data_IF_300733269185
#
_entry.id   IF_300733269185
#
_cell.length_a   1.000
_cell.length_b   1.000
_cell.length_c   1.000
_cell.angle_alpha   90.00
_cell.angle_beta   90.00
_cell.angle_gamma   90.00
#
_symmetry.space_group_name_H-M   'P 1'
#
loop_
_entity.id
_entity.type
_entity.pdbx_description
1 polymer ?
#
# COMPACT_ATOMS: atom_id res chain seq x y z
N UNK A 1 10.04 -13.98 40.27
CA UNK A 1 8.28 -14.26 40.04
C UNK A 1 8.42 -14.81 39.11
N UNK A 2 7.58 -15.99 38.36
CA UNK A 2 7.83 -17.20 37.76
C UNK A 2 6.86 -16.52 36.23
N UNK A 3 8.09 -17.08 35.49
CA UNK A 3 7.76 -17.23 34.03
C UNK A 3 6.54 -17.61 33.51
N UNK A 4 6.02 -16.53 32.89
CA UNK A 4 4.43 -17.19 32.56
C UNK A 4 4.90 -17.18 31.16
N UNK A 5 4.80 -18.23 30.42
CA UNK A 5 4.67 -19.36 29.23
C UNK A 5 3.66 -18.56 28.70
N UNK A 6 3.56 -18.16 27.80
CA UNK A 6 2.18 -17.53 26.63
C UNK A 6 1.98 -18.78 26.01
N UNK A 7 0.70 -20.17 26.79
CA UNK A 7 0.38 -21.00 25.94
C UNK A 7 -0.71 -20.35 25.33
N UNK A 8 0.01 -20.17 24.05
CA UNK A 8 -0.49 -20.56 23.06
C UNK A 8 -1.78 -22.00 22.63
N UNK A 9 -2.88 -21.69 22.86
CA UNK A 9 -3.97 -22.61 22.69
C UNK A 9 -3.90 -23.31 21.41
N UNK A 10 -3.03 -23.95 20.72
CA UNK A 10 -2.88 -24.69 19.58
C UNK A 10 -4.20 -25.97 19.70
N UNK A 11 -5.14 -26.04 19.36
CA UNK A 11 -6.12 -26.94 19.26
C UNK A 11 -5.38 -27.68 17.94
N UNK A 12 -4.33 -29.28 18.48
CA UNK A 12 -3.86 -29.78 17.40
C UNK A 12 -4.74 -31.01 17.26
N UNK A 13 -5.39 -30.36 16.02
CA UNK A 13 -6.72 -31.64 15.70
C UNK A 13 -5.63 -32.48 14.36
N UNK A 14 -5.16 -33.64 15.22
CA UNK A 14 -4.78 -34.77 14.07
C UNK A 14 -5.27 -34.09 12.59
N UNK A 15 -4.50 -33.59 11.90
CA UNK A 15 -4.98 -33.48 10.58
C UNK A 15 -4.12 -34.32 9.20
N UNK A 16 -4.67 -35.65 9.48
CA UNK A 16 -4.08 -36.64 8.61
C UNK A 16 -3.69 -35.57 7.12
N UNK A 17 -2.61 -36.15 6.20
CA UNK A 17 -2.39 -35.76 4.86
C UNK A 17 -3.82 -35.05 4.03
N UNK A 18 -3.86 -34.19 3.91
CA UNK A 18 -5.34 -33.65 2.91
C UNK A 18 -5.39 -33.99 1.83
N UNK A 19 -6.05 -35.16 1.55
CA UNK A 19 -6.93 -35.91 0.16
C UNK A 19 -7.19 -34.72 -0.44
N UNK A 20 -6.89 -34.75 -1.31
CA UNK A 20 -6.97 -33.03 -2.84
C UNK A 20 -9.04 -33.56 -2.69
N UNK A 21 -9.79 -32.36 -2.13
CA UNK A 21 -10.54 -31.97 -2.11
C UNK A 21 -10.99 -31.55 -0.59
N UNK A 22 -10.23 -31.09 0.63
CA UNK A 22 -11.29 -30.78 1.75
C UNK A 22 -9.98 -29.30 1.95
N UNK A 23 -11.36 -28.22 1.15
CA UNK A 23 -11.08 -26.37 1.27
C UNK A 23 -11.06 -26.52 2.73
N UNK A 24 -12.07 -27.32 3.63
CA UNK A 24 -12.10 -26.78 4.81
C UNK A 24 -11.13 -26.98 5.58
N UNK A 25 -10.78 -28.55 5.39
CA UNK A 25 -9.24 -28.46 6.25
C UNK A 25 -8.50 -27.43 6.42
N UNK A 26 -7.91 -26.95 5.17
CA UNK A 26 -7.23 -25.82 4.55
C UNK A 26 -7.90 -24.31 5.76
N UNK A 27 -9.10 -24.10 5.27
CA UNK A 27 -9.35 -23.13 6.35
C UNK A 27 -9.73 -23.29 7.45
N UNK A 28 -9.99 -24.14 8.01
CA UNK A 28 -9.72 -24.95 9.28
C UNK A 28 -8.84 -24.39 10.23
N UNK A 29 -7.50 -24.79 9.33
CA UNK A 29 -6.32 -24.76 9.59
C UNK A 29 -5.60 -23.38 9.49
N UNK A 30 -5.83 -22.02 8.40
CA UNK A 30 -5.66 -21.03 8.84
C UNK A 30 -6.61 -20.61 9.59
N UNK A 31 -7.78 -20.41 10.14
CA UNK A 31 -9.09 -20.05 10.79
C UNK A 31 -9.33 -18.77 9.71
N UNK A 32 -9.61 -18.70 8.70
CA UNK A 32 -10.09 -17.49 7.54
C UNK A 32 -10.75 -18.96 6.73
N UNK A 33 -12.32 -18.38 6.54
CA UNK A 33 -12.71 -19.08 4.83
C UNK A 33 -12.54 -18.66 3.78
N UNK A 34 -10.90 -18.75 3.38
CA UNK A 34 -10.46 -18.76 2.22
C UNK A 34 -11.16 -19.08 0.98
N UNK A 35 -11.01 -20.65 1.16
CA UNK A 35 -11.65 -21.46 -0.06
C UNK A 35 -13.23 -21.32 -0.18
N UNK A 36 -13.72 -21.89 -1.06
CA UNK A 36 -15.39 -22.47 -0.73
C UNK A 36 -15.47 -23.55 -1.65
N UNK A 37 -15.85 -23.42 -2.79
CA UNK A 37 -15.74 -24.84 -3.93
C UNK A 37 -14.78 -24.76 -5.40
N UNK A 38 -14.50 -24.01 -5.52
CA UNK A 38 -14.05 -23.98 -6.42
C UNK A 38 -12.81 -23.22 -6.29
N UNK A 39 -11.85 -23.37 -7.03
CA UNK A 39 -10.38 -22.65 -7.02
C UNK A 39 -10.84 -20.99 -6.45
N UNK A 40 -9.47 -20.69 -5.60
CA UNK A 40 -9.96 -19.22 -5.28
C UNK A 40 -9.15 -18.35 -6.16
N UNK A 41 -8.20 -19.00 -7.14
CA UNK A 41 -7.75 -17.93 -8.06
C UNK A 41 -8.63 -17.89 -9.23
N UNK A 42 -9.05 -16.76 -9.67
CA UNK A 42 -10.03 -16.36 -10.27
C UNK A 42 -11.58 -16.29 -10.31
N UNK A 43 -11.91 -16.90 -8.84
CA UNK A 43 -13.35 -16.20 -8.44
C UNK A 43 -13.17 -14.71 -8.48
N UNK A 44 -14.73 -14.30 -9.02
CA UNK A 44 -14.82 -12.72 -8.43
C UNK A 44 -14.73 -12.05 -7.38
N UNK A 45 -14.02 -11.04 -7.29
CA UNK A 45 -13.38 -10.66 -6.00
C UNK A 45 -14.09 -10.28 -5.00
N UNK A 46 -15.30 -9.83 -5.27
CA UNK A 46 -16.51 -9.49 -4.26
C UNK A 46 -16.96 -10.39 -3.43
N UNK A 47 -17.94 -11.32 -3.74
CA UNK A 47 -18.24 -12.58 -2.95
C UNK A 47 -16.71 -12.54 -2.31
N UNK A 48 -15.49 -13.09 -2.81
CA UNK A 48 -14.26 -13.05 -1.85
C UNK A 48 -14.12 -12.71 -1.11
N UNK A 49 -14.34 -11.16 -1.05
CA UNK A 49 -13.47 -9.99 -0.01
C UNK A 49 -15.30 -9.71 1.10
N UNK A 50 -16.35 -10.55 0.53
CA UNK A 50 -17.78 -10.65 1.29
C UNK A 50 -18.06 -11.64 2.31
N UNK A 51 -17.22 -12.58 1.83
CA UNK A 51 -16.50 -13.76 2.69
C UNK A 51 -15.68 -13.52 3.81
N UNK A 52 -14.72 -12.74 3.69
CA UNK A 52 -13.39 -12.71 4.55
C UNK A 52 -13.85 -11.29 4.93
N UNK A 53 -14.63 -10.38 5.06
CA UNK A 53 -15.08 -9.17 5.47
C UNK A 53 -14.47 -8.54 5.77
N UNK A 54 -13.82 -8.47 3.79
CA UNK A 54 -13.01 -7.12 3.74
C UNK A 54 -14.00 -6.03 3.12
N UNK A 55 -13.47 -5.08 3.18
CA UNK A 55 -13.73 -3.60 2.46
C UNK A 55 -12.68 -3.58 1.37
N UNK A 56 -13.88 -2.83 0.45
CA UNK A 56 -13.14 -1.95 -0.78
C UNK A 56 -12.19 -0.94 -0.67
N UNK A 57 -11.36 -0.95 -0.72
CA UNK A 57 -10.57 -0.35 -0.49
C UNK A 57 -10.34 0.97 -1.51
N UNK A 58 -10.42 0.67 -2.96
CA UNK A 58 -10.80 1.84 -4.00
C UNK A 58 -12.25 1.34 -4.87
N UNK A 59 -12.19 2.90 -5.46
CA UNK A 59 -13.47 2.84 -6.08
C UNK A 59 -13.34 2.38 -7.53
N UNK A 60 -12.29 1.42 -7.74
CA UNK A 60 -11.54 1.56 -9.41
C UNK A 60 -12.72 0.99 -9.53
N UNK A 61 -13.30 0.88 -11.33
CA UNK A 61 -14.12 -0.02 -11.73
C UNK A 61 -14.08 -1.25 -11.92
N UNK A 62 -12.50 -1.38 -12.63
CA UNK A 62 -11.80 -2.61 -13.16
C UNK A 62 -10.53 -3.26 -12.43
N UNK A 63 -10.39 -3.19 -11.26
CA UNK A 63 -9.54 -3.49 -10.64
C UNK A 63 -9.68 -3.26 -9.03
N UNK A 64 -10.34 -3.42 -8.41
CA UNK A 64 -10.98 -3.48 -6.95
C UNK A 64 -9.88 -4.17 -5.97
N UNK A 65 -9.40 -3.22 -5.00
CA UNK A 65 -8.39 -3.72 -4.27
C UNK A 65 -9.39 -4.08 -2.98
N UNK A 66 -9.64 -4.96 -2.15
CA UNK A 66 -10.06 -5.22 -0.99
C UNK A 66 -8.54 -5.45 0.03
N UNK A 67 -9.33 -5.05 1.41
CA UNK A 67 -8.70 -5.35 2.10
C UNK A 67 -9.04 -4.80 3.99
N UNK A 68 -8.57 -5.57 4.52
CA UNK A 68 -9.35 -5.68 5.96
C UNK A 68 -8.34 -5.76 7.22
N UNK A 69 -8.41 -5.14 8.20
CA UNK A 69 -7.33 -5.05 8.97
C UNK A 69 -8.12 -5.53 10.57
N UNK A 70 -7.66 -6.19 11.44
CA UNK A 70 -8.08 -6.61 12.82
C UNK A 70 -8.56 -8.12 12.58
N UNK A 71 -8.53 -8.26 11.74
CA UNK A 71 -8.43 -9.88 11.35
C UNK A 71 -7.57 -10.89 11.86
N UNK A 72 -7.99 -12.06 12.66
CA UNK A 72 -7.31 -13.36 12.73
C UNK A 72 -7.06 -14.38 12.34
N UNK A 73 -6.10 -15.01 12.13
CA UNK A 73 -6.10 -16.89 11.28
C UNK A 73 -5.58 -17.25 12.86
N UNK A 74 -6.96 -18.17 12.82
CA UNK A 74 -7.33 -18.90 14.61
C UNK A 74 -6.74 -17.41 15.53
N UNK A 75 -5.77 -18.26 16.26
CA UNK A 75 -5.66 -17.08 17.36
C UNK A 75 -3.98 -16.22 17.25
N UNK A 76 -4.21 -16.10 15.82
CA UNK A 76 -3.10 -15.41 15.38
C UNK A 76 -3.61 -13.94 15.11
N UNK A 77 -3.27 -12.46 15.92
CA UNK A 77 -3.70 -11.76 15.00
C UNK A 77 -3.23 -11.18 13.61
N UNK A 78 -3.60 -10.87 12.63
CA UNK A 78 -2.90 -10.32 11.04
C UNK A 78 -3.24 -8.77 11.58
N UNK A 79 -1.80 -7.78 10.52
CA UNK A 79 -1.93 -6.76 10.59
C UNK A 79 -3.04 -6.28 9.43
N UNK A 80 -2.77 -6.89 8.60
CA UNK A 80 -4.01 -6.24 7.21
C UNK A 80 -4.01 -8.00 6.33
N UNK A 81 -5.18 -8.17 5.85
CA UNK A 81 -5.67 -9.24 4.70
C UNK A 81 -5.94 -8.31 3.32
N UNK A 82 -5.15 -9.00 2.50
CA UNK A 82 -5.41 -7.96 1.04
C UNK A 82 -5.96 -9.36 -0.34
N UNK A 83 -6.79 -8.80 -0.84
CA UNK A 83 -7.44 -9.41 -2.20
C UNK A 83 -7.07 -8.66 -3.10
N UNK A 84 -6.07 -8.93 -4.24
CA UNK A 84 -5.30 -8.49 -5.28
C UNK A 84 -6.52 -8.88 -6.27
N UNK A 85 -6.45 -7.79 -7.34
CA UNK A 85 -7.41 -8.08 -8.61
C UNK A 85 -6.81 -7.90 -9.82
N UNK A 86 -7.00 -9.18 -10.81
CA UNK A 86 -6.47 -8.89 -12.31
C UNK A 86 -7.74 -7.47 -13.24
N UNK A 87 -7.47 -7.18 -14.42
CA UNK A 87 -8.25 -6.67 -14.96
C UNK A 87 -9.89 -7.05 -15.49
N UNK A 88 -10.28 -8.16 -14.98
CA UNK A 88 -11.41 -8.64 -14.72
C UNK A 88 -11.89 -9.10 -13.49
N UNK A 89 -11.38 -8.33 -12.69
CA UNK A 89 -12.04 -8.17 -11.29
C UNK A 89 -12.02 -9.51 -10.76
N UNK A 90 -11.17 -10.36 -10.96
CA UNK A 90 -11.14 -11.82 -10.12
C UNK A 90 -9.70 -11.86 -9.43
N UNK A 91 -9.68 -12.85 -8.64
CA UNK A 91 -8.79 -12.87 -7.64
C UNK A 91 -7.49 -13.52 -8.52
N UNK A 92 -6.49 -12.65 -8.53
CA UNK A 92 -5.26 -13.12 -9.05
C UNK A 92 -4.20 -13.53 -7.99
N UNK A 93 -4.38 -12.63 -6.44
CA UNK A 93 -3.44 -13.34 -5.82
C UNK A 93 -3.93 -12.89 -4.26
N UNK A 94 -3.57 -13.18 -3.09
CA UNK A 94 -4.01 -12.44 -1.69
C UNK A 94 -2.95 -13.04 -1.13
N UNK A 95 -2.25 -11.63 -0.24
CA UNK A 95 -1.75 -11.69 0.89
C UNK A 95 -2.20 -10.97 2.33
N UNK A 96 -1.50 -12.15 3.20
CA UNK A 96 -2.00 -11.91 4.26
C UNK A 96 -0.65 -11.62 5.17
N UNK A 97 -1.10 -10.49 5.87
CA UNK A 97 0.14 -9.81 6.11
C UNK A 97 0.16 -10.01 7.97
N UNK A 98 1.39 -10.67 8.65
CA UNK A 98 1.09 -10.60 9.44
C UNK A 98 1.55 -10.18 10.58
N UNK A 99 3.32 -10.00 10.25
CA UNK A 99 3.60 -8.63 10.92
C UNK A 99 4.38 -7.97 9.85
N UNK A 100 4.23 -6.90 10.25
CA UNK A 100 4.39 -5.35 9.72
C UNK A 100 5.57 -4.73 10.59
N UNK A 101 6.77 -4.37 10.27
CA UNK A 101 7.51 -3.12 11.21
C UNK A 101 7.03 -2.58 11.61
N UNK A 102 6.64 -1.83 10.20
CA UNK A 102 5.59 -0.92 10.65
C UNK A 102 4.21 -0.28 11.20
N UNK A 103 3.48 -1.45 11.12
CA UNK A 103 2.22 -1.48 11.71
C UNK A 103 2.85 -1.19 13.45
N UNK A 104 3.74 -2.32 13.62
CA UNK A 104 4.20 -2.53 14.80
C UNK A 104 4.63 -1.58 15.66
N UNK A 105 5.46 -1.04 14.75
CA UNK A 105 6.27 0.91 15.30
C UNK A 105 5.27 1.78 15.05
N UNK A 106 4.26 1.87 14.37
CA UNK A 106 3.03 2.75 14.64
C UNK A 106 3.30 3.79 16.22
N UNK A 107 2.79 5.39 15.94
CA UNK A 107 3.08 6.05 16.95
C UNK A 107 1.66 5.30 17.86
N UNK A 108 0.47 5.36 17.32
CA UNK A 108 -0.17 4.54 17.97
C UNK A 108 0.20 3.50 18.75
N UNK A 109 0.67 2.09 18.05
CA UNK A 109 0.98 0.84 18.89
C UNK A 109 2.10 0.87 19.61
N UNK A 110 2.79 2.32 19.63
CA UNK A 110 3.81 2.81 20.22
C UNK A 110 3.44 3.51 21.66
N UNK A 111 2.16 3.94 21.34
CA UNK A 111 1.77 4.71 22.59
C UNK A 111 1.01 3.61 23.15
N UNK A 112 0.10 2.75 22.75
CA UNK A 112 -0.36 1.35 23.47
C UNK A 112 0.68 0.65 24.23
N UNK A 113 1.35 0.35 24.10
CA UNK A 113 2.65 -0.33 24.42
C UNK A 113 3.12 0.44 25.45
N UNK A 114 3.27 1.59 25.37
CA UNK A 114 3.86 2.11 26.56
C UNK A 114 3.39 2.50 27.59
N UNK A 115 1.72 2.16 27.51
CA UNK A 115 0.32 2.68 28.29
C UNK A 115 0.08 1.03 28.78
N UNK A 116 0.68 0.28 28.24
CA UNK A 116 0.29 -1.23 28.95
C UNK A 116 1.82 -1.70 29.89
N UNK A 117 2.88 -1.33 28.98
CA UNK A 117 4.18 -1.32 30.53
C UNK A 117 4.08 -0.35 31.57
N UNK A 118 3.37 0.86 31.67
CA UNK A 118 3.13 1.42 32.65
C UNK A 118 1.88 0.80 33.66
N UNK A 119 0.99 0.65 33.11
CA UNK A 119 -0.14 -0.37 33.85
C UNK A 119 0.19 -1.26 34.55
N UNK A 120 1.02 -2.54 33.76
CA UNK A 120 1.56 -3.49 34.33
C UNK A 120 3.13 -3.25 35.52
N UNK A 121 3.36 -2.12 35.05
CA UNK A 121 4.38 -1.55 35.98
C UNK A 121 4.31 -1.92 37.14
N UNK A 122 3.29 -2.44 37.88
CA UNK A 122 3.29 -2.35 39.51
C UNK A 122 4.50 -1.61 40.11
N UNK A 123 3.77 -0.63 40.38
CA UNK A 123 4.95 1.10 41.40
C UNK A 123 6.20 1.21 40.38
N UNK A 124 5.74 2.65 40.21
CA UNK A 124 7.39 3.37 39.81
C UNK A 124 8.74 2.40 39.47
N UNK A 125 8.44 2.19 37.94
CA UNK A 125 9.67 1.88 37.30
C UNK A 125 10.31 3.47 37.04
N UNK A 126 11.57 3.85 37.56
CA UNK A 126 11.94 4.96 37.03
C UNK A 126 12.78 4.87 36.15
N UNK A 127 12.33 3.93 34.98
CA UNK A 127 12.33 3.68 33.61
C UNK A 127 11.76 4.79 32.49
N UNK A 128 10.64 4.99 32.84
CA UNK A 128 10.01 6.35 32.21
C UNK A 128 10.77 7.26 32.37
N UNK A 129 11.32 7.78 33.71
CA UNK A 129 13.09 8.51 33.44
C UNK A 129 13.57 8.22 32.87
N UNK A 130 14.14 7.58 32.81
CA UNK A 130 15.47 6.42 32.60
C UNK A 130 15.10 6.15 30.78
N UNK A 131 15.39 7.09 30.18
CA UNK A 131 15.29 6.65 28.18
C UNK A 131 14.47 6.07 27.67
N UNK A 132 14.79 6.85 26.65
CA UNK A 132 13.46 5.77 25.25
C UNK A 132 14.84 4.98 24.83
N UNK A 133 15.49 4.38 25.12
CA UNK A 133 16.66 3.02 25.07
C UNK A 133 15.96 1.81 25.44
N UNK A 134 15.19 1.66 26.81
CA UNK A 134 14.76 0.98 27.24
C UNK A 134 13.50 0.59 26.80
N UNK A 135 12.66 1.81 26.26
CA UNK A 135 11.32 1.04 25.72
C UNK A 135 11.51 0.68 23.97
N UNK A 136 12.80 0.98 23.62
CA UNK A 136 13.21 0.64 22.26
C UNK A 136 13.50 -0.55 22.50
N UNK A 137 14.10 -0.79 23.11
CA UNK A 137 14.75 -2.40 23.38
C UNK A 137 13.74 -3.24 23.88
N UNK A 138 12.71 -3.02 25.25
CA UNK A 138 11.46 -3.93 24.76
C UNK A 138 10.50 -4.23 23.94
N UNK A 139 10.19 -2.78 23.04
CA UNK A 139 10.05 -2.94 21.55
C UNK A 139 10.36 -3.56 20.91
N UNK A 140 11.52 -3.80 20.70
CA UNK A 140 12.49 -5.16 19.75
C UNK A 140 11.98 -6.50 20.45
N UNK A 141 12.66 -6.17 21.60
CA UNK A 141 12.01 -8.08 21.79
C UNK A 141 10.48 -8.70 21.53
N UNK A 142 9.47 -7.38 21.82
CA UNK A 142 8.01 -7.73 21.37
C UNK A 142 7.89 -7.74 20.11
N UNK A 143 9.01 -6.92 19.13
CA UNK A 143 8.38 -7.58 17.49
C UNK A 143 9.17 -8.70 17.63
N UNK A 144 10.56 -9.19 17.83
CA UNK A 144 11.19 -10.23 17.82
C UNK A 144 10.51 -11.65 17.80
N UNK A 145 9.63 -11.31 19.22
CA UNK A 145 9.03 -12.49 19.94
C UNK A 145 7.99 -12.45 18.91
N UNK A 146 6.99 -11.68 18.58
CA UNK A 146 5.67 -11.58 17.67
C UNK A 146 6.22 -12.17 16.09
N UNK A 147 7.05 -11.65 15.57
CA UNK A 147 7.71 -11.90 14.69
C UNK A 147 8.32 -13.45 14.54
N UNK A 148 8.92 -14.22 15.09
CA UNK A 148 9.37 -15.91 15.20
C UNK A 148 8.38 -16.24 16.12
N UNK A 149 7.24 -16.08 16.72
CA UNK A 149 5.97 -16.92 17.51
C UNK A 149 5.36 -16.78 15.79
N UNK A 150 4.94 -16.01 15.49
CA UNK A 150 4.28 -16.37 14.47
C UNK A 150 4.66 -17.12 13.08
N UNK A 151 5.82 -16.75 12.88
CA UNK A 151 6.91 -17.78 11.74
C UNK A 151 6.56 -19.27 12.04
N UNK A 152 7.03 -19.56 13.44
CA UNK A 152 7.10 -20.83 13.59
C UNK A 152 5.48 -20.89 13.78
N UNK A 153 4.63 -20.86 14.48
CA UNK A 153 3.59 -21.56 14.39
C UNK A 153 3.12 -21.60 12.86
N UNK A 154 2.96 -20.60 11.75
CA UNK A 154 2.24 -20.76 10.64
C UNK A 154 3.08 -21.81 10.13
N UNK A 155 4.78 -22.02 9.88
CA UNK A 155 5.24 -23.05 9.77
C UNK A 155 4.82 -24.36 10.11
N UNK A 156 4.40 -24.51 11.15
CA UNK A 156 3.84 -25.80 12.42
C UNK A 156 2.69 -26.28 11.27
N UNK A 157 1.61 -25.20 11.26
CA UNK A 157 0.27 -25.23 10.95
C UNK A 157 0.23 -25.78 9.18
N UNK A 158 1.05 -24.89 8.54
CA UNK A 158 1.06 -25.48 6.89
C UNK A 158 1.40 -26.57 6.92
N UNK A 159 3.05 -26.99 7.33
CA UNK A 159 3.14 -28.48 7.20
C UNK A 159 2.47 -29.11 8.28
N UNK A 160 1.97 -29.20 9.05
CA UNK A 160 0.80 -30.51 9.33
C UNK A 160 -0.10 -31.13 7.98
N UNK A 161 -0.46 -29.26 7.39
CA UNK A 161 -1.73 -30.19 6.41
C UNK A 161 -1.09 -30.22 4.94
N UNK A 162 -0.13 -29.55 4.36
CA UNK A 162 0.68 -30.13 3.49
C UNK A 162 1.98 -30.52 3.21
N UNK A 163 2.38 -31.40 4.46
CA UNK A 163 3.90 -31.63 4.65
C UNK A 163 4.98 -30.52 4.39
N UNK A 164 5.95 -31.26 4.31
CA UNK A 164 7.27 -30.66 4.77
C UNK A 164 7.24 -29.48 3.24
N UNK A 165 7.85 -28.25 4.12
CA UNK A 165 7.95 -26.50 2.67
C UNK A 165 9.20 -27.05 2.05
N UNK A 166 9.21 -26.24 0.68
CA UNK A 166 10.23 -25.98 -0.25
C UNK A 166 10.72 -24.75 0.62
N UNK A 167 12.25 -24.30 0.03
CA UNK A 167 13.11 -22.97 0.25
C UNK A 167 12.39 -22.25 -0.90
N UNK A 168 11.55 -21.10 -1.37
CA UNK A 168 11.46 -20.79 -2.44
C UNK A 168 12.66 -19.14 -2.15
N UNK A 169 13.00 -18.96 -3.61
CA UNK A 169 13.63 -17.96 -3.81
C UNK A 169 13.14 -16.71 -4.68
N UNK A 170 12.84 -15.83 -3.53
CA UNK A 170 12.27 -14.51 -3.86
C UNK A 170 13.33 -14.07 -5.43
N UNK A 171 13.13 -13.19 -6.14
CA UNK A 171 14.01 -12.95 -6.90
C UNK A 171 13.71 -10.94 -6.49
N UNK A 172 13.20 -10.91 -5.63
CA UNK A 172 13.32 -9.28 -5.32
C UNK A 172 14.61 -8.72 -4.25
N UNK A 173 14.83 -10.05 -3.50
CA UNK A 173 15.59 -10.11 -2.49
C UNK A 173 16.44 -10.94 -1.92
N UNK A 174 17.71 -10.69 -1.84
CA UNK A 174 18.48 -11.90 -1.49
C UNK A 174 18.43 -12.16 0.24
N UNK A 175 18.11 -11.33 0.95
CA UNK A 175 17.99 -11.46 2.65
C UNK A 175 16.39 -12.04 2.64
N UNK A 176 15.74 -12.42 1.76
CA UNK A 176 14.12 -12.75 2.40
C UNK A 176 14.46 -14.43 2.06
N UNK A 177 13.62 -15.34 3.44
CA UNK A 177 13.64 -16.51 3.88
C UNK A 177 12.26 -16.55 3.28
N UNK A 178 11.87 -17.29 2.45
CA UNK A 178 10.95 -17.73 2.07
C UNK A 178 10.17 -19.53 2.41
N UNK A 179 9.45 -19.61 2.44
CA UNK A 179 8.86 -21.04 2.61
C UNK A 179 7.71 -21.09 1.88
N UNK A 180 7.79 -22.40 1.00
CA UNK A 180 6.59 -22.69 0.30
C UNK A 180 6.11 -23.90 0.37
N UNK A 181 4.47 -24.17 0.34
CA UNK A 181 3.96 -25.11 0.04
C UNK A 181 3.31 -25.31 -1.43
N UNK A 182 3.19 -25.99 -1.91
CA UNK A 182 2.27 -26.42 -3.05
C UNK A 182 1.02 -26.72 -2.67
N UNK A 183 -0.05 -26.88 -3.21
CA UNK A 183 -1.12 -27.23 -3.09
C UNK A 183 -2.14 -26.91 -4.37
N UNK A 184 -2.75 -27.95 -5.03
CA UNK A 184 -3.19 -28.04 -6.01
C UNK A 184 -2.80 -27.03 -7.59
N UNK A 185 -3.41 -25.86 -7.52
CA UNK A 185 -2.99 -24.69 -8.09
C UNK A 185 -2.30 -23.88 -7.71
N UNK A 186 -2.29 -23.37 -6.77
CA UNK A 186 -1.85 -22.48 -5.47
C UNK A 186 -0.23 -23.04 -4.46
N UNK A 187 0.06 -22.17 -4.67
CA UNK A 187 1.56 -22.22 -3.71
C UNK A 187 0.87 -21.24 -2.58
N UNK A 188 1.34 -21.37 -1.28
CA UNK A 188 1.37 -20.80 -0.41
C UNK A 188 2.79 -20.64 0.12
N UNK A 189 3.13 -19.43 0.04
CA UNK A 189 4.47 -18.77 0.54
C UNK A 189 4.52 -18.08 1.25
N UNK A 190 5.03 -18.11 2.65
CA UNK A 190 5.38 -17.69 3.97
C UNK A 190 6.56 -16.75 3.76
N UNK A 191 6.31 -15.83 2.95
CA UNK A 191 7.84 -15.16 2.93
C UNK A 191 8.02 -13.79 4.27
N UNK A 192 9.27 -13.73 4.68
CA UNK A 192 10.33 -13.15 5.86
C UNK A 192 11.09 -12.98 5.39
N UNK A 193 11.81 -11.65 5.79
CA UNK A 193 12.40 -10.62 5.93
C UNK A 193 12.71 -10.22 7.47
N UNK A 194 13.61 -11.00 7.67
CA UNK A 194 13.99 -10.72 9.27
C UNK A 194 14.05 -8.92 10.04
N UNK A 195 13.57 -8.81 11.00
CA UNK A 195 13.47 -7.16 11.46
C UNK A 195 12.39 -6.20 10.36
N UNK A 196 11.72 -6.82 9.27
CA UNK A 196 10.93 -6.05 8.79
C UNK A 196 9.60 -6.65 8.57
N UNK A 197 9.01 -7.76 8.40
CA UNK A 197 7.91 -8.44 7.88
C UNK A 197 7.85 -9.67 7.53
N UNK A 198 6.44 -10.45 8.07
CA UNK A 198 6.02 -11.92 7.28
C UNK A 198 4.77 -12.00 7.27
N UNK A 199 4.77 -12.30 5.61
CA UNK A 199 3.55 -12.39 5.04
C UNK A 199 3.23 -13.58 4.31
N UNK A 200 2.27 -14.14 4.67
CA UNK A 200 1.78 -15.18 3.46
C UNK A 200 1.18 -14.99 3.06
N UNK A 201 1.76 -15.08 1.72
CA UNK A 201 0.77 -15.10 0.04
C UNK A 201 0.11 -16.38 -0.45
N UNK A 202 -0.39 -16.14 -1.19
CA UNK A 202 -1.61 -17.53 -1.63
C UNK A 202 -1.46 -16.74 -3.17
N UNK A 203 -0.77 -17.48 -3.97
CA UNK A 203 -0.27 -17.28 -5.48
C UNK A 203 -0.92 -18.02 -6.40
N UNK A 204 -0.71 -18.05 -7.77
CA UNK A 204 -0.53 -19.30 -8.79
C UNK A 204 0.32 -19.91 -8.32
N UNK A 205 0.73 -21.19 -8.91
CA UNK A 205 1.94 -22.00 -8.89
C UNK A 205 2.99 -21.59 -10.00
N UNK A 206 2.34 -21.34 -10.94
CA UNK A 206 3.51 -20.48 -12.11
C UNK A 206 3.71 -19.07 -11.56
N UNK A 207 3.02 -18.18 -11.09
CA UNK A 207 3.52 -17.27 -10.20
C UNK A 207 4.87 -17.40 -9.40
N UNK A 208 4.41 -18.19 -8.44
CA UNK A 208 5.64 -18.92 -7.53
C UNK A 208 6.83 -19.67 -7.96
N UNK A 209 6.40 -20.57 -8.91
CA UNK A 209 7.91 -20.62 -9.75
C UNK A 209 8.58 -19.67 -10.57
N UNK A 210 7.61 -18.09 -10.99
CA UNK A 210 8.59 -17.15 -11.23
C UNK A 210 9.14 -16.53 -10.18
N UNK A 211 9.48 -16.96 -9.63
CA UNK A 211 10.02 -16.03 -8.17
C UNK A 211 8.78 -14.79 -7.44
N UNK A 212 7.49 -14.95 -7.74
CA UNK A 212 6.55 -14.31 -7.43
C UNK A 212 6.49 -13.17 -8.63
N UNK A 213 6.83 -12.79 -9.31
CA UNK A 213 7.17 -12.03 -10.68
C UNK A 213 5.69 -12.16 -11.50
N UNK A 214 4.55 -11.76 -11.78
CA UNK A 214 3.86 -11.60 -12.67
C UNK A 214 3.70 -11.36 -14.44
N UNK A 215 3.23 -11.97 -14.55
CA UNK A 215 3.08 -11.91 -16.36
C UNK A 215 3.01 -10.17 -16.54
N UNK A 216 4.43 -9.76 -16.95
CA UNK A 216 4.08 -8.17 -17.73
C UNK A 216 2.78 -8.33 -18.47
N UNK A 217 2.07 -6.87 -17.99
CA UNK A 217 1.30 -6.45 -18.68
C UNK A 217 1.78 -6.17 -20.19
N UNK A 218 1.15 -5.94 -21.48
CA UNK A 218 2.11 -6.03 -22.55
C UNK A 218 1.51 -4.43 -22.97
N UNK A 219 2.59 -3.65 -23.33
CA UNK A 219 2.63 -2.38 -23.33
C UNK A 219 1.40 -1.66 -24.45
N UNK A 220 1.55 -2.25 -25.83
CA UNK A 220 0.59 -1.95 -26.60
C UNK A 220 -0.47 -2.49 -26.17
N UNK A 221 -1.22 -3.08 -25.10
CA UNK A 221 -2.69 -3.60 -24.64
C UNK A 221 -2.47 -2.54 -23.29
N UNK A 222 -1.48 -1.94 -23.05
CA UNK A 222 -1.75 -0.77 -21.94
C UNK A 222 -1.95 0.52 -22.47
N UNK A 223 -1.16 0.90 -23.41
CA UNK A 223 -1.48 2.03 -24.36
C UNK A 223 -2.52 2.10 -25.45
N UNK A 224 -3.35 0.98 -25.46
CA UNK A 224 -4.96 1.33 -25.82
C UNK A 224 -6.17 1.27 -24.62
N UNK A 225 -5.77 0.93 -23.34
CA UNK A 225 -6.64 0.65 -22.14
C UNK A 225 -6.52 1.97 -21.84
N UNK A 226 -5.59 2.95 -21.03
CA UNK A 226 -5.12 4.03 -20.11
C UNK A 226 -5.93 5.07 -20.52
N UNK A 227 -5.98 5.77 -21.88
CA UNK A 227 -6.57 6.41 -22.21
C UNK A 227 -8.02 6.19 -21.76
N UNK A 228 -8.51 4.90 -21.85
CA UNK A 228 -10.29 4.93 -21.42
C UNK A 228 -10.65 4.65 -20.19
N UNK A 229 -9.44 5.10 -18.94
CA UNK A 229 -9.36 5.54 -18.05
C UNK A 229 -9.47 6.92 -17.74
N UNK A 230 -9.63 7.78 -18.42
CA UNK A 230 -9.62 9.40 -18.52
C UNK A 230 -11.29 9.66 -18.28
N UNK A 231 -11.65 10.28 -17.32
CA UNK A 231 -13.08 10.42 -17.41
C UNK A 231 -13.45 11.93 -18.19
N UNK A 232 -13.89 12.02 -18.96
CA UNK A 232 -14.16 13.83 -19.39
C UNK A 232 -15.69 14.17 -19.15
N UNK A 233 -15.69 14.80 -18.51
CA UNK A 233 -16.85 15.56 -17.74
C UNK A 233 -17.89 16.64 -18.91
N UNK A 234 -18.42 17.24 -18.81
CA UNK A 234 -19.41 18.21 -19.49
C UNK A 234 -18.56 19.55 -18.77
N UNK A 235 -18.43 19.62 -17.76
CA UNK A 235 -17.74 20.29 -16.73
C UNK A 235 -16.38 21.03 -17.12
N UNK A 236 -15.75 20.47 -18.34
CA UNK A 236 -14.74 20.18 -18.71
C UNK A 236 -13.30 19.27 -17.74
N UNK A 237 -13.77 18.90 -16.54
CA UNK A 237 -12.85 18.41 -15.92
C UNK A 237 -12.57 16.71 -16.93
N UNK A 238 -10.86 16.46 -16.79
CA UNK A 238 -10.44 15.31 -17.22
C UNK A 238 -9.58 14.89 -16.15
N UNK A 239 -10.11 13.27 -15.56
CA UNK A 239 -9.67 13.30 -14.72
C UNK A 239 -9.33 11.59 -14.90
N UNK A 240 -8.60 11.04 -14.38
CA UNK A 240 -8.01 9.91 -14.31
C UNK A 240 -8.55 9.22 -13.50
N UNK A 241 -9.31 7.92 -13.73
CA UNK A 241 -10.07 7.17 -12.97
C UNK A 241 -9.50 5.45 -12.81
N UNK A 242 -9.49 4.89 -11.88
CA UNK A 242 -8.84 3.84 -11.58
C UNK A 242 -7.66 3.63 -11.22
N UNK A 243 -7.33 4.39 -10.64
CA UNK A 243 -6.02 4.64 -9.48
C UNK A 243 -5.92 3.88 -8.27
N UNK A 244 -5.24 2.49 -8.81
CA UNK A 244 -5.03 1.56 -6.83
C UNK A 244 -4.97 2.46 -5.82
N UNK A 245 -5.61 2.03 -4.65
CA UNK A 245 -5.48 2.13 -3.40
C UNK A 245 -4.89 1.75 -2.31
N UNK A 246 -3.36 2.80 -1.88
CA UNK A 246 -2.79 2.04 -1.10
C UNK A 246 -2.50 3.13 0.29
N UNK A 247 -2.80 2.25 1.23
CA UNK A 247 -3.00 2.68 2.79
C UNK A 247 -1.26 2.77 2.83
N UNK A 248 -1.16 3.80 3.36
CA UNK A 248 0.45 4.25 3.84
C UNK A 248 0.27 3.42 5.23
N UNK A 249 -0.53 3.70 6.30
CA UNK A 249 -0.77 3.51 7.74
C UNK A 249 -0.27 4.84 8.37
N UNK A 250 0.26 4.39 9.48
CA UNK A 250 0.76 5.56 10.11
C UNK A 250 2.06 6.37 10.02
N UNK A 251 2.52 6.34 8.84
CA UNK A 251 4.03 5.68 8.42
C UNK A 251 4.14 7.46 7.70
N UNK A 252 5.39 7.88 7.26
CA UNK A 252 6.48 8.66 6.63
C UNK A 252 6.98 7.82 5.04
N UNK A 253 5.91 7.15 4.77
CA UNK A 253 6.19 6.49 3.91
C UNK A 253 5.28 6.62 2.98
N UNK A 254 4.55 7.92 2.07
CA UNK A 254 4.13 8.51 1.58
C UNK A 254 4.45 8.43 0.25
N UNK A 255 6.18 8.53 -0.07
CA UNK A 255 6.43 8.12 -1.53
C UNK A 255 6.67 7.06 -1.57
N UNK A 256 6.53 5.95 -1.03
CA UNK A 256 6.25 4.63 -1.33
C UNK A 256 5.22 4.25 -1.75
N UNK A 257 4.12 4.58 -0.82
CA UNK A 257 2.72 4.37 -1.23
C UNK A 257 2.09 5.36 -2.69
N UNK A 258 2.92 6.48 -2.64
CA UNK A 258 2.25 6.72 -4.13
C UNK A 258 2.92 6.28 -5.54
N UNK A 259 4.17 5.97 -5.28
CA UNK A 259 5.35 4.97 -6.10
C UNK A 259 3.98 3.74 -6.54
N UNK A 260 4.26 3.04 -5.17
CA UNK A 260 3.17 1.66 -5.57
C UNK A 260 1.88 1.80 -6.42
N UNK A 261 1.05 2.98 -5.87
CA UNK A 261 -0.06 3.17 -6.86
C UNK A 261 0.32 3.61 -8.07
N UNK A 262 1.17 4.21 -8.31
CA UNK A 262 1.90 4.53 -10.02
C UNK A 262 2.27 2.81 -10.76
N UNK A 263 3.30 2.30 -9.99
CA UNK A 263 3.45 1.28 -10.49
C UNK A 263 2.17 -0.08 -10.93
N UNK A 264 1.10 0.06 -9.63
CA UNK A 264 0.29 -1.32 -9.61
C UNK A 264 -0.64 -0.57 -11.28
N UNK A 265 -1.12 0.93 -10.90
CA UNK A 265 -1.89 1.23 -11.98
C UNK A 265 -1.17 1.03 -13.88
N UNK A 266 0.17 1.12 -13.54
CA UNK A 266 0.41 0.68 -14.55
C UNK A 266 0.49 -0.95 -14.70
N UNK A 267 0.13 -2.21 -14.05
CA UNK A 267 0.36 -3.44 -14.19
C UNK A 267 1.76 -3.93 -13.67
N UNK A 268 2.49 -3.50 -12.94
CA UNK A 268 3.65 -3.39 -12.70
C UNK A 268 3.23 -4.29 -10.95
N UNK A 269 3.30 -5.56 -10.61
CA UNK A 269 3.15 -5.88 -9.32
C UNK A 269 4.25 -5.45 -8.37
N UNK A 270 4.50 -5.20 -7.59
CA UNK A 270 5.14 -4.51 -6.41
C UNK A 270 4.79 -5.01 -5.08
N UNK A 271 5.82 -5.27 -4.48
CA UNK A 271 5.91 -5.47 -2.93
C UNK A 271 6.39 -3.70 -2.31
N UNK A 272 5.50 -3.14 -1.56
CA UNK A 272 5.71 -2.18 -0.60
C UNK A 272 6.85 -1.71 0.23
N UNK A 273 7.89 -3.22 0.77
CA UNK A 273 8.89 -3.28 1.14
C UNK A 273 10.31 -3.19 0.13
N UNK A 274 9.51 -3.93 -0.69
CA UNK A 274 10.74 -3.93 -2.38
C UNK A 274 11.26 -2.27 -2.31
N UNK A 275 9.98 -1.93 -2.48
CA UNK A 275 10.08 -0.38 -2.57
C UNK A 275 10.80 0.21 -2.10
N UNK A 276 10.14 0.36 -0.62
CA UNK A 276 11.56 0.99 0.83
C UNK A 276 12.63 0.92 0.71
N UNK A 277 13.28 -0.46 0.59
CA UNK A 277 14.13 -1.11 0.45
C UNK A 277 15.37 -0.70 -0.20
N UNK A 278 14.62 0.01 -2.04
CA UNK A 278 15.18 -0.06 -2.68
C UNK A 278 15.76 1.76 -3.09
N UNK A 279 14.81 1.89 -2.04
CA UNK A 279 14.62 3.60 -1.78
C UNK A 279 15.65 4.15 -0.41
N UNK A 280 15.81 2.78 0.62
CA UNK A 280 16.94 3.32 1.03
C UNK A 280 15.58 3.95 2.43
N UNK A 281 14.53 3.66 2.11
CA UNK A 281 13.73 4.56 3.54
C UNK A 281 14.32 4.27 4.57
N UNK A 282 14.66 5.50 5.70
CA UNK A 282 14.62 5.36 7.29
C UNK A 282 13.70 5.30 8.05
N UNK A 283 13.52 5.08 9.59
CA UNK A 283 12.46 5.31 10.23
C UNK A 283 12.27 7.00 10.40
N UNK A 284 13.67 7.40 10.21
CA UNK A 284 13.46 9.14 10.90
C UNK A 284 13.86 10.16 10.37
N UNK A 285 13.89 9.67 8.67
CA UNK A 285 14.07 10.93 7.86
C UNK A 285 13.24 10.99 6.63
N UNK A 286 12.54 9.63 6.16
CA UNK A 286 11.51 9.28 5.14
C UNK A 286 12.47 8.61 4.05
N UNK A 287 11.61 9.05 3.08
CA UNK A 287 12.25 8.33 1.59
C UNK A 287 12.61 9.55 1.06
N UNK A 288 14.04 9.44 0.39
CA UNK A 288 14.43 10.87 -0.04
C UNK A 288 14.25 11.01 -1.33
N UNK A 289 13.84 12.32 -2.04
CA UNK A 289 13.60 12.37 -3.21
C UNK A 289 14.37 11.14 -4.29
N UNK A 290 15.98 11.32 -4.17
CA UNK A 290 16.48 10.89 -5.03
C UNK A 290 16.92 9.03 -4.67
N UNK A 291 16.42 8.74 -3.90
CA UNK A 291 16.39 7.26 -3.26
C UNK A 291 14.81 6.71 -4.18
N UNK A 292 14.02 7.75 -4.09
CA UNK A 292 12.42 7.00 -4.54
C UNK A 292 12.92 7.11 -6.07
N UNK A 293 13.36 7.73 -6.69
CA UNK A 293 14.11 8.50 -8.17
C UNK A 293 14.65 6.67 -8.32
N UNK A 294 15.82 6.95 -7.72
CA UNK A 294 16.30 5.58 -8.41
C UNK A 294 15.68 3.95 -8.13
N UNK A 295 14.66 3.98 -7.00
CA UNK A 295 13.94 2.87 -7.01
C UNK A 295 13.00 2.60 -7.59
N UNK A 296 12.12 3.63 -8.33
CA UNK A 296 11.32 3.75 -9.38
C UNK A 296 11.64 3.25 -10.92
N UNK A 297 13.17 4.22 -11.13
CA UNK A 297 14.00 3.80 -12.09
C UNK A 297 14.51 1.98 -12.46
N UNK A 298 14.74 1.44 -11.29
CA UNK A 298 14.83 0.47 -11.08
C UNK A 298 14.04 -0.70 -11.55
N UNK A 299 12.66 -0.37 -10.91
CA UNK A 299 11.56 -1.24 -10.70
C UNK A 299 11.25 -1.36 -12.59
N UNK A 300 11.01 0.20 -13.37
CA UNK A 300 10.31 0.22 -14.34
C UNK A 300 11.15 -0.21 -15.32
N UNK A 301 12.76 -0.30 -15.10
CA UNK A 301 13.40 -1.38 -15.83
C UNK A 301 13.63 -2.61 -15.91
N UNK A 302 13.61 -3.15 -15.27
CA UNK A 302 13.58 -4.32 -14.48
C UNK A 302 12.09 -4.73 -15.30
N UNK A 303 11.07 -4.19 -15.60
CA UNK A 303 9.27 -4.53 -16.24
C UNK A 303 9.49 -3.91 -17.34
N UNK A 304 10.98 -3.68 -17.76
CA UNK A 304 11.19 -2.81 -19.94
C UNK A 304 9.99 -1.57 -19.41
N UNK A 305 9.87 -0.64 -18.66
CA UNK A 305 9.14 0.51 -18.88
C UNK A 305 10.16 1.95 -18.91
N UNK A 306 9.81 2.76 -18.92
CA UNK A 306 10.23 4.10 -18.97
C UNK A 306 9.91 5.22 -17.89
N UNK A 307 10.42 5.32 -16.89
CA UNK A 307 10.43 6.25 -15.65
C UNK A 307 11.16 6.99 -15.89
N UNK A 308 11.02 8.21 -15.91
CA UNK A 308 11.78 9.95 -15.86
C UNK A 308 10.84 11.14 -15.13
N UNK A 309 11.79 11.85 -14.47
CA UNK A 309 11.62 13.11 -14.14
C UNK A 309 11.54 13.60 -15.14
N UNK A 310 10.20 14.89 -15.50
CA UNK A 310 10.06 15.74 -16.12
C UNK A 310 10.42 16.77 -16.26
N UNK A 311 10.75 17.06 -14.15
CA UNK A 311 11.50 18.84 -13.93
C UNK A 311 10.08 19.81 -14.24
N UNK A 312 9.85 19.41 -14.53
CA UNK A 312 8.47 20.61 -14.79
C UNK A 312 7.26 21.01 -13.96
N UNK A 313 7.23 22.49 -13.82
CA UNK A 313 5.76 22.46 -12.85
C UNK A 313 4.20 22.39 -13.10
N UNK A 314 3.64 22.11 -12.63
CA UNK A 314 2.26 21.02 -12.52
C UNK A 314 1.54 22.55 -13.58
N UNK A 315 1.43 22.58 -14.59
CA UNK A 315 0.95 23.47 -15.49
C UNK A 315 -0.21 22.43 -16.05
N UNK A 316 -1.29 22.88 -16.98
CA UNK A 316 -2.66 22.71 -17.74
C UNK A 316 -1.42 22.30 -18.50
N UNK A 317 -0.52 23.10 -18.98
CA UNK A 317 -0.51 22.10 -20.52
C UNK A 317 0.69 21.05 -20.57
N UNK A 318 1.52 21.17 -19.18
CA UNK A 318 2.20 19.99 -18.96
C UNK A 318 1.41 18.82 -18.69
N UNK A 319 0.88 18.82 -17.92
CA UNK A 319 -0.31 17.56 -17.14
C UNK A 319 -1.14 17.34 -18.24
N UNK A 320 -1.99 18.38 -19.03
CA UNK A 320 -2.90 17.80 -20.18
C UNK A 320 -2.08 16.98 -21.17
N UNK A 321 -0.10 16.66 -21.58
CA UNK A 321 -0.02 16.14 -22.57
C UNK A 321 -0.09 14.52 -21.96
N UNK A 322 -0.36 14.12 -20.34
CA UNK A 322 -0.08 13.49 -19.78
C UNK A 322 -1.55 12.37 -19.43
N UNK A 323 -2.05 13.48 -18.84
CA UNK A 323 -3.22 12.99 -18.15
C UNK A 323 -3.90 12.85 -19.47
N UNK A 324 -4.68 13.32 -20.16
CA UNK A 324 -5.79 12.77 -21.51
C UNK A 324 -4.85 11.26 -22.21
N UNK A 325 -3.60 10.80 -22.37
CA UNK A 325 -3.45 9.40 -22.45
C UNK A 325 -3.56 8.50 -21.33
N UNK A 326 -4.12 8.68 -20.16
CA UNK A 326 -4.53 8.10 -19.03
C UNK A 326 -3.27 7.76 -17.95
N UNK A 327 -1.88 8.73 -18.04
CA UNK A 327 -0.56 8.54 -17.18
C UNK A 327 -0.76 9.44 -16.10
N UNK A 328 -0.91 8.73 -15.12
CA UNK A 328 -0.53 9.82 -13.78
C UNK A 328 0.77 10.05 -13.15
N UNK A 329 0.79 11.10 -12.84
CA UNK A 329 2.31 11.69 -12.66
C UNK A 329 2.72 11.81 -11.06
N UNK A 330 3.62 10.90 -10.87
CA UNK A 330 4.12 11.35 -9.13
C UNK A 330 4.94 13.05 -9.09
N UNK A 331 4.19 13.19 -8.47
CA UNK A 331 4.76 14.67 -7.83
C UNK A 331 4.83 14.96 -6.47
N UNK A 332 6.39 15.37 -6.27
CA UNK A 332 6.65 16.02 -4.80
C UNK A 332 6.23 17.50 -4.73
N UNK A 333 5.84 17.67 -3.68
CA UNK A 333 5.38 18.93 -2.62
C UNK A 333 5.88 18.59 -1.72
N UNK A 334 6.16 20.10 -1.11
CA UNK A 334 5.71 21.03 -0.03
C UNK A 334 4.63 20.60 0.62
N UNK A 335 4.62 20.27 2.26
CA UNK A 335 3.57 19.90 3.05
C UNK A 335 3.28 21.91 3.70
N UNK A 336 2.61 22.44 3.64
CA UNK A 336 2.06 23.98 4.07
C UNK A 336 1.21 23.55 4.85
N UNK A 337 1.31 23.83 6.42
CA UNK A 337 0.49 23.47 7.34
C UNK A 337 -1.18 24.52 6.98
N UNK A 338 -0.94 25.76 6.42
CA UNK A 338 -1.84 26.28 6.11
C UNK A 338 -2.58 26.09 4.90
N UNK A 339 -2.17 25.60 3.80
CA UNK A 339 -2.73 25.04 2.95
C UNK A 339 -3.84 23.46 3.05
N UNK A 340 -2.89 22.94 3.78
CA UNK A 340 -3.53 21.64 3.99
C UNK A 340 -4.87 21.60 5.01
N UNK A 341 -5.01 22.63 5.88
CA UNK A 341 -6.00 23.13 6.39
C UNK A 341 -6.98 23.75 5.65
N UNK A 342 -6.90 24.71 5.32
CA UNK A 342 -7.85 24.89 3.93
C UNK A 342 -8.14 23.94 2.83
N UNK A 343 -7.54 23.13 1.81
CA UNK A 343 -7.47 22.98 0.90
C UNK A 343 -8.76 21.87 0.87
N UNK A 344 -9.16 20.90 2.03
CA UNK A 344 -10.11 20.12 1.82
C UNK A 344 -11.48 20.31 2.27
N UNK A 345 -11.35 21.42 3.08
CA UNK A 345 -12.98 22.35 3.43
C UNK A 345 -13.49 23.00 2.07
N UNK A 346 -12.16 23.66 1.44
CA UNK A 346 -12.59 24.37 -0.23
C UNK A 346 -13.69 23.33 -0.57
N UNK A 347 -12.52 21.65 -0.94
CA UNK A 347 -13.35 20.76 -1.93
C UNK A 347 -14.08 20.02 -1.58
N UNK A 348 -15.08 19.92 -0.59
CA UNK A 348 -16.37 19.61 -0.06
C UNK A 348 -17.48 20.42 -0.77
N UNK A 349 -17.14 21.68 -1.03
CA UNK A 349 -18.17 22.20 -1.70
C UNK A 349 -18.08 22.32 -3.35
N UNK A 350 -17.32 21.44 -4.34
CA UNK A 350 -16.97 21.10 -5.57
C UNK A 350 -17.91 20.28 -6.15
N UNK A 351 -19.33 20.96 -6.29
CA UNK A 351 -20.32 19.90 -7.36
C UNK A 351 -20.64 20.82 -8.29
N UNK A 352 -20.39 21.24 -8.89
CA UNK A 352 -20.01 22.56 -10.25
C UNK A 352 -18.76 22.91 -10.39
N UNK A 353 -17.89 22.56 -10.73
CA UNK A 353 -16.88 23.23 -11.59
C UNK A 353 -17.27 24.39 -12.44
N UNK A 354 -16.82 25.81 -12.01
CA UNK A 354 -17.15 26.92 -12.10
C UNK A 354 -18.33 27.86 -12.33
N UNK A 355 -19.07 27.17 -11.31
CA UNK A 355 -20.10 27.67 -10.11
C UNK A 355 -19.12 29.26 -9.57
N UNK A 356 -20.37 30.15 -9.29
CA UNK A 356 -19.82 31.67 -8.94
C UNK A 356 -18.97 31.23 -7.66
N UNK A 357 -19.83 30.51 -7.14
CA UNK A 357 -19.18 30.35 -5.39
C UNK A 357 -17.63 29.98 -5.39
N UNK A 358 -17.88 28.74 -6.30
CA UNK A 358 -15.72 27.94 -6.73
C UNK A 358 -15.24 29.06 -7.36
N UNK A 359 -15.66 29.74 -8.06
CA UNK A 359 -14.62 30.99 -8.76
C UNK A 359 -14.52 31.51 -7.76
N UNK A 360 -15.01 32.17 -7.08
CA UNK A 360 -14.59 33.15 -5.65
C UNK A 360 -13.77 32.37 -4.84
N UNK A 361 -13.72 31.14 -4.49
CA UNK A 361 -12.88 30.47 -3.95
C UNK A 361 -11.56 30.11 -4.22
N UNK A 362 -11.70 30.10 -5.52
CA UNK A 362 -10.26 30.14 -7.01
C UNK A 362 -9.65 30.92 -6.85
N UNK A 363 -10.34 32.66 -7.05
CA UNK A 363 -9.86 33.70 -6.88
C UNK A 363 -9.01 33.78 -5.50
N UNK A 364 -9.55 33.44 -4.76
CA UNK A 364 -9.11 33.63 -3.05
C UNK A 364 -7.96 32.86 -3.10
N UNK A 365 -7.60 31.59 -3.43
CA UNK A 365 -6.69 31.01 -3.49
C UNK A 365 -5.24 31.38 -4.31
N UNK A 366 -5.87 31.68 -5.35
CA UNK A 366 -5.26 32.59 -6.34
C UNK A 366 -4.47 33.62 -5.76
N UNK A 367 -5.02 34.55 -5.03
CA UNK A 367 -4.49 35.24 -4.14
C UNK A 367 -3.86 35.91 -2.97
N UNK A 368 -3.58 34.40 -2.40
CA UNK A 368 -3.17 34.29 -0.85
C UNK A 368 -1.86 33.23 -1.50
N UNK A 369 -1.87 32.70 -2.51
CA UNK A 369 -0.65 31.61 -3.53
C UNK A 369 0.90 32.26 -2.96
N UNK A 370 1.11 33.21 -3.25
CA UNK A 370 2.17 33.89 -3.13
C UNK A 370 2.88 34.09 -1.27
N UNK A 371 2.16 34.02 -0.40
CA UNK A 371 2.47 33.15 0.23
C UNK A 371 2.68 31.90 0.63
N UNK A 372 2.43 31.18 0.00
CA UNK A 372 2.45 29.70 0.16
C UNK A 372 3.82 29.34 -0.42
N UNK A 373 4.70 29.98 -1.36
CA UNK A 373 6.01 30.31 -1.97
C UNK A 373 6.63 30.16 -0.87
N UNK A 374 6.94 30.92 0.03
CA UNK A 374 7.71 31.48 0.97
C UNK A 374 7.62 30.54 2.17
N UNK A 375 6.51 29.89 2.68
CA UNK A 375 6.59 28.92 2.95
C UNK A 375 7.42 27.87 3.58
N UNK A 376 7.97 27.32 4.00
CA UNK A 376 9.04 26.14 4.42
C UNK A 376 7.70 25.16 4.75
N UNK A 377 8.19 23.99 3.77
CA UNK A 377 7.62 22.85 4.39
C UNK A 377 8.31 21.34 4.24
N UNK A 378 7.21 20.00 5.12
CA UNK A 378 8.17 19.13 4.69
C UNK A 378 7.46 18.00 3.37
N UNK A 379 8.85 16.86 2.55
CA UNK A 379 8.47 16.83 1.56
C UNK A 379 7.55 15.47 1.92
N UNK A 380 6.58 15.75 0.52
CA UNK A 380 5.74 14.61 0.67
C UNK A 380 5.31 14.13 -0.87
N UNK A 381 4.97 12.96 -1.27
CA UNK A 381 4.81 12.48 -2.37
C UNK A 381 3.66 12.16 -2.90
N UNK A 382 2.38 13.40 -3.94
CA UNK A 382 0.99 13.32 -4.19
C UNK A 382 1.51 12.42 -5.76
N UNK A 383 0.19 12.05 -6.55
CA UNK A 383 -0.11 11.52 -7.76
C UNK A 383 -0.69 12.83 -8.53
N UNK A 384 -0.38 13.79 -9.33
CA UNK A 384 -1.48 14.40 -10.25
C UNK A 384 -2.21 14.00 -11.55
N UNK A 385 -3.51 13.22 -11.13
CA UNK A 385 -4.25 12.83 -11.84
C UNK A 385 -5.10 13.37 -12.67
N UNK A 386 -5.81 14.54 -12.41
CA UNK A 386 -6.13 15.58 -13.46
C UNK A 386 -6.54 16.59 -13.46
N UNK A 387 -6.66 17.35 -14.78
CA UNK A 387 -7.12 18.97 -14.60
C UNK A 387 -8.31 19.43 -15.28
N UNK A 388 -8.73 20.90 -15.27
CA UNK A 388 -9.65 21.23 -15.39
C UNK A 388 -9.30 22.67 -16.98
N UNK A 389 -9.06 22.77 -17.69
CA UNK A 389 -8.93 23.75 -18.59
C UNK A 389 -9.21 25.07 -18.57
N UNK A 390 -10.37 24.97 -17.98
CA UNK A 390 -11.63 26.17 -17.95
C UNK A 390 -11.78 27.12 -16.81
N UNK A 391 -11.15 26.46 -15.65
CA UNK A 391 -11.09 26.92 -14.52
C UNK A 391 -9.44 26.71 -13.93
N UNK A 392 -8.73 26.15 -14.37
CA UNK A 392 -7.47 26.36 -14.60
C UNK A 392 -7.16 25.01 -13.10
N UNK A 393 -7.68 24.39 -13.01
CA UNK A 393 -7.06 23.67 -12.41
C UNK A 393 -6.46 21.74 -12.29
N UNK A 394 -5.99 21.61 -11.17
CA UNK A 394 -5.41 20.57 -10.80
C UNK A 394 -6.06 19.73 -10.31
N UNK A 395 -6.50 17.95 -10.30
CA UNK A 395 -6.11 17.43 -9.57
C UNK A 395 -5.30 16.49 -9.47
N UNK A 396 -5.40 16.36 -7.79
CA UNK A 396 -3.88 15.18 -7.48
C UNK A 396 -5.23 14.49 -6.22
N UNK A 397 -4.58 13.56 -6.41
CA UNK A 397 -4.61 12.49 -5.25
C UNK A 397 -3.65 12.15 -4.08
N UNK A 398 -3.84 11.95 -2.80
CA UNK A 398 -3.40 12.24 -1.67
C UNK A 398 -3.31 10.42 -0.69
N UNK A 399 -2.31 9.92 -0.48
CA UNK A 399 -2.35 8.77 0.20
C UNK A 399 -2.63 9.32 1.72
N UNK A 400 -2.70 10.18 2.19
CA UNK A 400 -2.56 10.70 3.50
C UNK A 400 -3.91 10.05 4.37
N UNK A 401 -5.15 9.81 3.58
CA UNK A 401 -6.38 10.00 4.35
C UNK A 401 -6.86 8.89 4.54
N UNK A 402 -6.29 7.62 3.49
CA UNK A 402 -6.73 5.97 3.65
C UNK A 402 -7.97 5.72 2.87
N UNK A 403 -8.45 6.94 2.35
CA UNK A 403 -9.13 7.14 1.35
C UNK A 403 -8.84 8.09 0.07
N UNK A 404 -8.70 7.63 -1.25
CA UNK A 404 -7.95 8.49 -2.41
C UNK A 404 -8.79 9.86 -3.18
N UNK A 405 -8.79 10.52 -1.80
CA UNK A 405 -9.10 11.39 -2.29
C UNK A 405 -8.95 12.44 -2.95
N UNK A 406 -9.79 13.19 -3.83
CA UNK A 406 -9.21 13.62 -5.29
C UNK A 406 -9.61 15.31 -4.85
N UNK A 407 -8.74 16.23 -4.69
CA UNK A 407 -8.61 17.66 -4.56
C UNK A 407 -8.13 18.53 -5.48
N UNK A 408 -9.02 19.25 -5.48
CA UNK A 408 -8.97 20.66 -7.10
C UNK A 408 -8.09 21.49 -6.35
N UNK A 409 -7.57 21.85 -7.21
CA UNK A 409 -6.60 23.46 -6.57
C UNK A 409 -6.19 23.85 -7.55
N UNK A 410 -5.75 25.05 -7.62
CA UNK A 410 -5.65 26.27 -8.71
C UNK A 410 -4.00 25.55 -9.18
N UNK A 411 -3.94 25.92 -10.50
CA UNK A 411 -2.51 26.21 -11.05
C UNK A 411 -1.54 26.33 -10.27
N UNK A 412 -1.41 27.62 -9.98
CA UNK A 412 -1.00 28.61 -9.27
C UNK A 412 -0.35 28.43 -7.87
N UNK A 413 -1.24 27.02 -6.68
CA UNK A 413 -1.10 26.39 -5.72
C UNK A 413 -0.24 25.70 -5.93
N UNK A 414 -0.60 24.50 -7.10
CA UNK A 414 0.09 23.36 -7.61
C UNK A 414 1.22 23.98 -7.78
N UNK A 415 1.69 25.07 -8.48
CA UNK A 415 2.94 25.93 -8.53
C UNK A 415 3.79 26.05 -7.37
N UNK A 416 2.86 26.32 -6.54
CA UNK A 416 4.06 27.15 -5.11
C UNK A 416 3.92 26.13 -4.31
N UNK A 417 3.46 25.31 -4.25
CA UNK A 417 3.76 23.93 -3.54
C UNK A 417 4.47 22.94 -4.02
N UNK A 418 4.84 23.17 -5.39
CA UNK A 418 5.48 21.89 -5.77
C UNK A 418 6.91 21.65 -5.11
N UNK A 419 7.51 20.60 -5.15
CA UNK A 419 8.64 20.33 -4.71
C UNK A 419 9.84 20.33 -5.51
N UNK A 420 11.29 20.11 -5.45
CA UNK A 420 12.26 20.65 -6.24
C UNK A 420 12.81 19.36 -7.23
N UNK A 421 12.14 18.08 -6.72
CA UNK A 421 11.69 17.28 -8.09
C UNK A 421 10.96 17.52 -9.17
N UNK A 422 9.69 18.06 -8.61
CA UNK A 422 8.80 18.13 -9.59
C UNK A 422 8.16 17.14 -10.22
N UNK A 423 7.40 16.68 -11.20
CA UNK A 423 7.00 15.68 -11.72
C UNK A 423 7.83 14.64 -12.13
N UNK A 424 7.49 13.33 -12.16
CA UNK A 424 7.52 12.13 -12.94
C UNK A 424 6.77 11.29 -13.24
N UNK A 425 7.28 10.60 -14.43
CA UNK A 425 6.08 9.59 -15.38
C UNK A 425 6.57 8.28 -15.26
N UNK A 426 5.43 7.42 -15.74
CA UNK A 426 5.61 5.95 -15.72
C UNK A 426 4.84 5.70 -16.77
N UNK A 427 6.08 5.76 -18.26
CA UNK A 427 5.25 5.16 -19.23
C UNK A 427 5.39 3.69 -19.45
N UNK A 428 4.52 3.03 -20.91
CA UNK A 428 4.31 1.43 -21.51
C UNK A 428 5.85 1.59 -22.58
#
# INVERSE_FOLDING_TARGET
>A
MPKAKATICLLLIAIGAVRAGDWDVVNRALGIPLFARDPLLGELSEPVAERLGLVRQSDTKRRPIWSGKSIRMGDLPIAELRLFTDLDSTVDHVEINVVNKGDFYSETNVREFALDIYNHAGRADNAIKKGSANLRRRLKQAFDRRFEGSRDALTETLTAVFGKPEHEHMKQSRRRRALRWDWRDVALVLDAEKDEFLILRVLPRKLADGGGRGKRVNDGKLKQQLPKRVLQAESGDRLIQDIPLVDQGDKGYCAVASGERLLRYMGIPVDSHQLADLARTDKRGGTTEDGMDHAMRVIATKNRRSYRRIGSEPTIKTVSKYIDRGLPMLWSVKVIEAFEAGVRTRNEGRDAPGGRRWRLLLEDANRTTRALEKQRGSLHMRLVVGYNPETKEIAYSDTWTGQAEILWITEREARAIGGRAGLAILMP
#
